data_IF_398713252096
#
_entry.id   IF_398713252096
#
_cell.length_a   1.000
_cell.length_b   1.000
_cell.length_c   1.000
_cell.angle_alpha   90.00
_cell.angle_beta   90.00
_cell.angle_gamma   90.00
#
_symmetry.space_group_name_H-M   'P 1'
#
loop_
_entity.id
_entity.type
_entity.pdbx_description
1 polymer ?
#
# COMPACT_ATOMS: atom_id res chain seq x y z
N UNK A 1 8.85 -12.56 18.11
CA UNK A 1 8.46 -12.81 16.72
C UNK A 1 7.07 -13.42 16.51
N UNK A 2 6.21 -12.73 15.05
CA UNK A 2 5.29 -13.45 14.78
C UNK A 2 5.40 -14.87 14.27
N UNK A 3 4.56 -16.06 14.60
CA UNK A 3 4.95 -17.11 13.65
C UNK A 3 4.36 -17.46 12.33
N UNK A 4 4.00 -16.20 11.78
CA UNK A 4 3.42 -16.33 10.61
C UNK A 4 4.36 -15.04 9.53
N UNK A 5 5.02 -15.16 8.59
CA UNK A 5 5.73 -14.04 8.01
C UNK A 5 5.25 -14.50 6.20
N UNK A 6 4.58 -12.94 5.66
CA UNK A 6 4.55 -13.10 4.39
C UNK A 6 5.81 -13.04 3.45
N UNK A 7 5.76 -14.00 2.80
CA UNK A 7 6.82 -14.34 1.76
C UNK A 7 6.29 -13.80 0.08
N UNK A 8 7.04 -13.15 -0.31
CA UNK A 8 7.20 -12.23 -1.82
C UNK A 8 8.17 -13.02 -2.84
N UNK A 9 7.34 -13.50 -3.96
CA UNK A 9 7.79 -13.88 -4.67
C UNK A 9 8.02 -12.38 -6.26
N UNK A 10 9.48 -12.57 -6.41
CA UNK A 10 9.96 -11.72 -7.46
C UNK A 10 10.42 -12.22 -8.49
N UNK A 11 10.52 -11.91 -9.68
CA UNK A 11 11.43 -11.90 -10.20
C UNK A 11 12.75 -11.37 -11.07
N UNK A 12 13.73 -12.42 -10.03
CA UNK A 12 14.94 -11.81 -10.25
C UNK A 12 15.49 -10.50 -9.90
N UNK A 13 14.62 -9.80 -9.45
CA UNK A 13 14.74 -8.12 -8.89
C UNK A 13 14.85 -8.14 -7.19
N UNK A 14 14.45 -8.80 -6.10
CA UNK A 14 14.63 -9.29 -5.19
C UNK A 14 15.76 -7.86 -4.59
N UNK A 15 16.76 -7.87 -4.52
CA UNK A 15 17.84 -6.67 -4.35
C UNK A 15 17.28 -5.09 -5.10
N UNK A 16 16.62 -4.69 -6.18
CA UNK A 16 15.99 -3.63 -6.48
C UNK A 16 14.61 -3.75 -6.14
N UNK A 17 13.71 -4.32 -5.37
CA UNK A 17 12.43 -4.52 -4.78
C UNK A 17 12.58 -3.54 -2.82
N UNK A 18 13.81 -4.53 -2.14
CA UNK A 18 14.22 -4.29 -1.25
C UNK A 18 15.25 -2.62 -0.94
N UNK A 19 15.81 -2.45 -1.62
CA UNK A 19 16.73 -1.17 -2.03
C UNK A 19 15.62 0.28 -2.59
N UNK A 20 14.71 -0.53 -3.36
CA UNK A 20 13.11 0.51 -3.48
C UNK A 20 12.30 0.59 -2.22
N UNK A 21 12.25 -0.26 -1.52
CA UNK A 21 11.40 -0.36 -0.21
C UNK A 21 11.88 0.36 0.93
N UNK A 22 13.15 0.61 0.87
CA UNK A 22 14.11 0.78 1.61
C UNK A 22 13.78 2.86 1.66
N UNK A 23 14.06 3.38 0.17
CA UNK A 23 13.80 4.23 0.19
C UNK A 23 12.31 4.93 0.41
N UNK A 24 11.50 4.26 0.27
CA UNK A 24 10.04 4.87 0.39
C UNK A 24 9.69 4.46 1.80
N UNK A 25 10.06 3.56 2.90
CA UNK A 25 10.09 3.35 4.12
C UNK A 25 10.89 3.96 5.37
N UNK A 26 10.58 4.86 6.00
CA UNK A 26 11.85 5.20 6.45
C UNK A 26 11.77 4.36 7.71
N UNK A 27 11.21 3.51 8.12
CA UNK A 27 11.55 2.89 9.32
C UNK A 27 11.68 1.31 8.66
N UNK A 28 12.16 1.13 7.50
CA UNK A 28 12.74 -0.08 6.90
C UNK A 28 13.67 -0.90 7.53
N UNK A 29 13.93 -1.71 7.80
CA UNK A 29 15.60 -2.55 7.99
C UNK A 29 15.83 -3.64 7.26
N UNK A 30 16.77 -3.52 6.70
CA UNK A 30 17.45 -4.77 5.90
C UNK A 30 18.32 -6.07 6.70
N UNK A 31 17.63 -7.02 6.75
CA UNK A 31 18.45 -8.03 8.02
C UNK A 31 19.72 -8.98 6.57
N UNK A 32 18.62 -9.43 6.07
CA UNK A 32 19.86 -9.86 4.51
C UNK A 32 19.12 -9.95 3.12
N UNK A 33 20.19 -9.60 2.61
CA UNK A 33 19.94 -9.16 0.88
C UNK A 33 20.80 -9.99 0.25
N UNK A 34 20.76 -10.72 -0.73
CA UNK A 34 21.72 -11.38 -2.18
C UNK A 34 20.27 -11.76 -3.32
N UNK A 35 20.99 -12.01 -3.93
CA UNK A 35 20.73 -12.29 -5.47
C UNK A 35 19.39 -13.52 -5.31
N UNK A 36 19.47 -14.27 -4.15
CA UNK A 36 18.10 -15.26 -4.15
C UNK A 36 17.36 -14.93 -3.37
N UNK A 37 17.16 -14.26 -2.26
CA UNK A 37 16.46 -13.97 -1.29
C UNK A 37 16.85 -12.87 -0.25
N UNK A 38 16.06 -12.02 0.53
CA UNK A 38 15.98 -11.24 1.07
C UNK A 38 14.96 -11.44 2.57
N UNK A 39 15.30 -10.35 3.70
CA UNK A 39 14.41 -10.69 4.83
C UNK A 39 14.70 -9.17 5.11
N UNK A 40 13.24 -8.40 5.24
CA UNK A 40 13.72 -6.67 5.60
C UNK A 40 12.27 -6.88 6.68
N UNK A 41 12.13 -5.97 6.92
CA UNK A 41 11.07 -5.08 7.76
C UNK A 41 10.64 -3.99 7.07
N UNK A 42 9.04 -3.67 6.90
CA UNK A 42 8.76 -2.14 6.56
C UNK A 42 8.22 -1.95 7.71
N UNK A 43 7.90 -0.64 8.15
CA UNK A 43 6.74 0.04 9.33
C UNK A 43 6.45 -1.57 10.58
N UNK A 44 7.56 -1.83 11.01
CA UNK A 44 7.71 -2.97 11.91
C UNK A 44 6.99 -4.66 11.65
N UNK A 45 6.99 -4.65 9.91
CA UNK A 45 6.27 -6.03 9.55
C UNK A 45 7.69 -6.54 8.99
N UNK A 46 7.85 -7.54 8.88
CA UNK A 46 8.43 -8.51 8.70
C UNK A 46 8.52 -9.01 7.31
N UNK A 47 9.28 -9.03 6.50
CA UNK A 47 9.16 -10.10 5.06
C UNK A 47 10.35 -10.63 4.41
N UNK A 48 9.77 -12.17 4.04
CA UNK A 48 10.42 -12.58 3.50
C UNK A 48 10.43 -12.61 1.95
N UNK A 49 11.63 -12.70 0.78
CA UNK A 49 11.50 -12.36 -0.16
C UNK A 49 12.52 -13.26 -1.32
N UNK A 50 11.65 -13.64 -2.47
CA UNK A 50 12.71 -14.89 -3.09
C UNK A 50 12.73 -14.51 -4.42
N UNK A 51 14.19 -14.62 -5.05
CA UNK A 51 13.97 -14.77 -6.58
C UNK A 51 13.67 -15.38 -6.95
N UNK A 52 12.30 -15.95 -7.61
CA UNK A 52 11.45 -17.27 -8.14
C UNK A 52 12.02 -17.40 -10.05
N UNK A 53 11.82 -16.20 -10.25
CA UNK A 53 11.45 -16.11 -11.95
C UNK A 53 10.20 -15.99 -12.06
N UNK A 54 9.60 -15.22 -13.58
CA UNK A 54 8.74 -15.15 -13.94
C UNK A 54 7.19 -15.92 -13.91
N UNK A 55 7.43 -17.05 -13.53
CA UNK A 55 6.29 -17.82 -13.17
C UNK A 55 4.91 -17.31 -12.52
N UNK A 56 5.20 -16.90 -11.35
CA UNK A 56 4.38 -16.45 -10.31
C UNK A 56 4.47 -14.73 -10.44
N UNK A 57 2.94 -14.42 -10.32
CA UNK A 57 2.34 -12.55 -10.01
C UNK A 57 1.99 -12.17 -9.37
N UNK A 58 2.27 -11.19 -8.86
CA UNK A 58 1.62 -10.38 -7.78
C UNK A 58 0.35 -10.48 -8.37
N UNK A 59 -0.77 -10.15 -7.60
CA UNK A 59 -2.48 -9.98 -7.68
C UNK A 59 -2.67 -9.02 -6.91
N UNK A 60 -4.51 -8.79 -6.84
CA UNK A 60 -4.98 -7.77 -5.81
C UNK A 60 -5.14 -8.67 -5.03
N UNK A 61 -5.46 -9.91 -5.30
CA UNK A 61 -5.92 -11.23 -3.79
C UNK A 61 -5.07 -10.73 -2.36
N UNK A 62 -3.81 -10.48 -2.92
CA UNK A 62 -2.99 -9.64 -1.82
C UNK A 62 -2.59 -8.44 -1.46
N UNK A 63 -2.56 -7.68 -0.44
CA UNK A 63 -2.20 -6.69 -0.93
C UNK A 63 -1.86 -5.73 0.35
N UNK A 64 -0.78 -4.63 0.79
CA UNK A 64 -0.62 -4.50 2.29
C UNK A 64 -1.29 -2.84 2.02
N UNK A 65 -1.65 -2.40 3.51
CA UNK A 65 -2.67 -1.43 3.67
C UNK A 65 -2.11 -0.67 4.64
N UNK A 66 -1.71 0.46 4.49
CA UNK A 66 -0.58 1.71 4.99
C UNK A 66 -1.93 2.29 5.45
N UNK A 67 -2.06 2.52 6.62
CA UNK A 67 -2.70 3.82 7.81
C UNK A 67 -2.12 4.70 7.45
N UNK A 68 -2.60 6.12 7.58
CA UNK A 68 -1.52 7.13 7.40
C UNK A 68 -2.89 8.44 7.89
N UNK A 69 -2.49 9.23 8.14
CA UNK A 69 -3.11 10.22 9.09
C UNK A 69 -3.51 11.62 8.40
N UNK A 70 -2.44 11.75 7.46
CA UNK A 70 -2.75 13.52 7.01
C UNK A 70 -2.46 13.00 5.29
N UNK A 71 -3.38 14.54 4.54
CA UNK A 71 -2.89 13.90 3.41
C UNK A 71 -1.75 14.20 2.63
N UNK A 72 -0.69 14.72 2.88
CA UNK A 72 0.62 15.01 2.79
C UNK A 72 1.36 13.52 2.85
N UNK A 73 0.65 12.33 3.86
CA UNK A 73 1.35 11.28 3.74
C UNK A 73 0.39 10.31 2.95
N UNK A 74 -0.81 11.02 2.68
CA UNK A 74 -1.64 9.88 1.30
C UNK A 74 -0.43 10.19 0.11
N UNK A 75 -0.25 11.37 0.15
CA UNK A 75 0.35 11.81 -1.27
C UNK A 75 1.62 11.19 -1.39
N UNK A 76 2.22 11.27 -0.42
CA UNK A 76 3.65 10.92 -0.27
C UNK A 76 3.59 9.37 -0.80
N UNK A 77 3.06 8.56 0.09
CA UNK A 77 3.20 7.23 -0.34
C UNK A 77 2.76 6.59 -1.91
N UNK A 78 1.38 7.70 -2.16
CA UNK A 78 0.94 7.08 -3.51
C UNK A 78 1.63 7.63 -4.79
N UNK A 79 2.64 8.65 -4.68
CA UNK A 79 3.33 8.83 -5.35
C UNK A 79 5.01 8.01 -5.05
N UNK A 80 5.27 8.12 -4.55
CA UNK A 80 6.59 7.15 -3.97
C UNK A 80 6.19 5.42 -4.84
N UNK A 81 5.13 5.07 -4.60
CA UNK A 81 4.58 3.63 -4.53
C UNK A 81 4.25 3.51 -6.46
N UNK A 82 3.47 4.51 -7.18
CA UNK A 82 3.22 4.70 -8.12
C UNK A 82 4.38 4.98 -9.32
N UNK A 83 5.32 5.72 -8.56
CA UNK A 83 6.46 6.07 -9.55
C UNK A 83 7.53 4.86 -10.21
N UNK A 84 8.12 5.24 -11.20
CA UNK A 84 9.04 4.50 -12.24
C UNK A 84 8.67 2.55 -12.73
N UNK A 85 7.48 2.85 -12.86
CA UNK A 85 6.54 1.87 -13.29
C UNK A 85 5.38 1.45 -12.77
N UNK A 86 4.97 1.72 -11.83
CA UNK A 86 3.72 2.09 -10.79
C UNK A 86 2.43 2.34 -11.53
N UNK A 87 1.67 1.86 -10.81
CA UNK A 87 -0.11 2.00 -11.60
C UNK A 87 -1.20 2.25 -10.38
N UNK A 88 -1.79 3.18 -11.14
CA UNK A 88 -2.93 3.44 -10.36
C UNK A 88 -4.32 3.15 -10.55
N UNK A 89 -4.79 2.78 -9.10
CA UNK A 89 -6.25 1.63 -9.35
C UNK A 89 -6.92 2.49 -8.72
N UNK A 90 -8.55 2.29 -7.65
CA UNK A 90 -9.19 3.12 -7.70
C UNK A 90 -9.24 3.16 -5.62
N UNK A 91 -9.94 3.71 -5.33
CA UNK A 91 -10.61 3.90 -4.16
C UNK A 91 -8.99 3.28 -2.74
N UNK A 92 -7.96 4.18 -3.34
CA UNK A 92 -6.63 3.88 -2.34
C UNK A 92 -5.89 2.90 -3.09
N UNK A 93 -6.26 2.12 -3.76
CA UNK A 93 -5.63 0.95 -4.24
C UNK A 93 -4.53 1.53 -5.39
N UNK A 94 -3.27 0.80 -5.44
CA UNK A 94 -2.49 0.82 -6.47
C UNK A 94 -2.03 -0.24 -6.33
N UNK A 95 -0.53 0.11 -7.79
CA UNK A 95 0.33 -1.33 -7.62
C UNK A 95 2.06 -0.68 -7.39
N UNK A 96 2.66 -1.18 -7.30
CA UNK A 96 4.58 -0.73 -7.44
C UNK A 96 5.16 -0.92 -8.29
N UNK A 97 6.23 -0.85 -9.04
CA UNK A 97 6.34 -1.20 -10.54
C UNK A 97 6.65 -2.90 -10.26
N UNK A 98 7.39 -3.55 -9.50
CA UNK A 98 7.01 -4.95 -9.11
C UNK A 98 6.04 -5.49 -9.37
N UNK A 99 4.64 -4.77 -9.37
CA UNK A 99 3.01 -5.67 -9.55
C UNK A 99 2.61 -5.71 -8.65
N UNK A 100 3.34 -5.14 -7.06
CA UNK A 100 2.99 -6.30 -5.72
C UNK A 100 1.37 -5.05 -5.30
N UNK A 101 0.58 -5.14 -5.22
CA UNK A 101 -0.67 -4.45 -4.91
C UNK A 101 -0.89 -3.71 -2.91
N UNK A 102 -0.86 -2.41 -3.34
CA UNK A 102 -0.97 -2.00 -1.99
C UNK A 102 -2.34 -1.12 -2.07
N UNK A 103 -2.28 -0.49 -0.57
CA UNK A 103 -3.66 0.35 -0.01
C UNK A 103 -3.13 1.65 0.39
N UNK A 104 -3.19 2.66 0.40
CA UNK A 104 -2.74 3.60 0.99
C UNK A 104 -4.38 4.50 1.17
N UNK A 105 -4.38 4.55 2.75
CA UNK A 105 -5.62 4.60 3.03
C UNK A 105 -5.41 5.62 4.40
N UNK A 106 -6.10 6.74 4.50
CA UNK A 106 -6.19 7.99 5.68
C UNK A 106 -7.44 7.28 6.42
N UNK A 107 -7.06 7.59 7.83
CA UNK A 107 -7.79 6.58 8.97
C UNK A 107 -9.08 7.18 8.48
N UNK A 108 -9.45 8.89 8.36
CA UNK A 108 -10.59 9.72 8.31
C UNK A 108 -11.45 8.87 6.84
N UNK A 109 -11.16 7.82 6.54
CA UNK A 109 -11.92 7.34 5.67
C UNK A 109 -12.87 5.69 6.34
N UNK A 110 -11.92 5.65 7.54
CA UNK A 110 -12.21 3.70 7.74
C UNK A 110 -13.20 4.41 9.10
N UNK A 111 -12.91 5.91 9.55
CA UNK A 111 -13.91 6.99 10.32
C UNK A 111 -15.47 6.79 10.13
N UNK A 112 -15.24 7.03 8.51
CA UNK A 112 -16.65 7.42 7.93
C UNK A 112 -17.22 6.91 7.77
N UNK A 113 -16.57 5.19 7.22
CA UNK A 113 -17.21 4.27 6.97
C UNK A 113 -17.99 3.53 8.11
N UNK A 114 -17.59 3.84 8.95
CA UNK A 114 -17.91 3.00 10.51
C UNK A 114 -19.11 3.70 10.88
N UNK A 115 -19.17 4.66 10.48
CA UNK A 115 -20.08 5.68 11.02
C UNK A 115 -21.38 4.99 11.41
N UNK A 116 -22.21 5.45 12.32
CA UNK A 116 -23.69 4.87 12.53
C UNK A 116 -24.69 5.31 12.02
N UNK A 117 -24.36 6.85 11.61
CA UNK A 117 -25.53 7.48 10.39
C UNK A 117 -24.83 6.74 8.84
N UNK A 118 -25.72 5.58 8.73
CA UNK A 118 -25.60 5.36 7.36
C UNK A 118 -25.71 6.58 5.98
N UNK A 119 -26.44 7.36 6.15
CA UNK A 119 -26.52 8.39 4.85
C UNK A 119 -24.99 9.40 4.72
N UNK A 120 -24.62 9.50 6.19
CA UNK A 120 -23.05 10.15 6.10
C UNK A 120 -22.35 9.55 5.36
N UNK A 121 -22.13 7.83 5.83
CA UNK A 121 -21.24 6.70 5.61
C UNK A 121 -21.79 6.80 4.09
N UNK A 122 -22.73 6.48 3.59
CA UNK A 122 -23.27 5.91 2.22
C UNK A 122 -22.86 7.27 1.03
N UNK A 123 -22.51 8.68 1.60
CA UNK A 123 -21.72 9.29 0.48
C UNK A 123 -20.63 9.49 0.79
N UNK A 124 -20.10 9.37 2.00
CA UNK A 124 -18.46 9.58 1.29
C UNK A 124 -18.19 7.82 1.06
N UNK A 125 -18.95 7.09 1.22
CA UNK A 125 -18.93 5.91 0.31
C UNK A 125 -18.63 6.28 -1.02
N UNK A 126 -19.97 7.21 -1.62
CA UNK A 126 -19.87 7.56 -3.17
C UNK A 126 -18.78 8.45 -3.32
N UNK A 127 -18.76 9.54 -2.89
CA UNK A 127 -17.33 9.91 -3.03
C UNK A 127 -15.90 9.44 -3.41
N UNK A 128 -15.59 8.43 -2.41
CA UNK A 128 -14.79 7.10 -2.52
C UNK A 128 -14.66 6.51 -3.75
N UNK A 129 -16.16 5.72 -4.09
CA UNK A 129 -15.59 5.32 -5.02
C UNK A 129 -15.44 6.26 -6.42
N UNK A 130 -15.49 7.78 -6.32
CA UNK A 130 -15.02 8.34 -7.61
C UNK A 130 -13.16 8.27 -7.98
N UNK A 131 -12.95 7.46 -6.93
CA UNK A 131 -11.51 8.32 -6.48
C UNK A 131 -10.84 7.02 -6.97
N UNK A 132 -9.51 7.96 -7.35
CA UNK A 132 -8.61 6.46 -7.39
C UNK A 132 -7.23 6.97 -6.04
N UNK A 133 -6.47 8.28 -5.88
CA UNK A 133 -6.34 8.35 -4.55
C UNK A 133 -7.44 8.73 -3.95
N UNK A 134 -7.06 8.90 -2.72
CA UNK A 134 -8.41 9.71 -1.56
C UNK A 134 -7.70 10.56 -1.39
N UNK A 135 -8.55 11.84 -1.32
CA UNK A 135 -8.72 13.41 -1.09
C UNK A 135 -9.72 13.48 0.37
N UNK A 136 -8.78 13.76 1.39
CA UNK A 136 -9.33 13.52 2.47
C UNK A 136 -10.42 14.74 3.01
N UNK A 137 -10.18 15.89 2.29
CA UNK A 137 -11.09 16.99 2.19
C UNK A 137 -12.60 16.52 1.39
N UNK A 138 -12.19 15.71 -0.09
CA UNK A 138 -13.34 15.36 -0.73
C UNK A 138 -14.44 14.16 0.30
N UNK A 139 -13.68 13.90 1.27
CA UNK A 139 -14.15 12.52 2.49
C UNK A 139 -15.11 13.90 3.02
N UNK A 140 -14.76 14.31 4.06
CA UNK A 140 -14.93 15.54 4.86
C UNK A 140 -16.34 16.84 3.78
N UNK A 141 -15.93 16.53 3.10
CA UNK A 141 -17.50 17.63 2.25
C UNK A 141 -18.46 16.10 2.16
N UNK A 142 -18.20 15.31 1.51
CA UNK A 142 -19.29 14.66 1.59
C UNK A 142 -19.88 13.63 3.04
N UNK A 143 -18.67 13.59 3.67
CA UNK A 143 -19.53 14.02 5.22
C UNK A 143 -20.56 14.82 5.32
N UNK A 144 -20.31 16.19 5.25
CA UNK A 144 -21.12 17.58 5.73
C UNK A 144 -22.45 17.49 5.43
N UNK A 145 -22.69 17.07 4.03
CA UNK A 145 -23.87 16.71 2.88
C UNK A 145 -23.70 18.01 2.26
#
# INVERSE_FOLDING_TARGET
MTSITPFLWFDNNVPEAVGFYKSVFPNAKVEIVSDFMAVFELEGQRFNALNGGPQYRFNEAVSFFISVETQEEVDYFWEALTADGGAESRCGWLKDKFGLSWQVVPSALGRYLGDSDRTKANRVMQAMMGMRKIVIADLDKAAAG
#
